data_IF_484333331470
#
_entry.id   IF_484333331470
#
_cell.length_a   1.000
_cell.length_b   1.000
_cell.length_c   1.000
_cell.angle_alpha   90.00
_cell.angle_beta   90.00
_cell.angle_gamma   90.00
#
_symmetry.space_group_name_H-M   'P 1'
#
loop_
_entity.id
_entity.type
_entity.pdbx_description
1 polymer ?
#
# COMPACT_ATOMS: atom_id res chain seq x y z
N UNK A 1 2.38 -35.96 9.33
CA UNK A 1 2.71 -34.41 8.18
C UNK A 1 3.50 -34.01 8.54
N UNK A 2 4.51 -33.70 7.33
CA UNK A 2 5.60 -32.88 7.88
C UNK A 2 5.31 -31.17 7.44
N UNK A 3 5.67 -30.68 8.82
CA UNK A 3 5.44 -29.07 8.71
C UNK A 3 6.85 -28.91 8.08
N UNK A 4 6.76 -27.91 7.07
CA UNK A 4 7.72 -27.46 6.59
C UNK A 4 7.97 -26.24 6.48
N UNK A 5 9.11 -25.48 8.06
CA UNK A 5 9.06 -24.27 8.16
C UNK A 5 9.96 -23.67 7.13
N UNK A 6 9.70 -22.52 7.10
CA UNK A 6 10.30 -21.48 6.56
C UNK A 6 11.28 -20.81 7.19
N UNK A 7 12.65 -20.51 6.63
CA UNK A 7 13.67 -19.64 7.29
C UNK A 7 13.34 -18.00 6.86
N UNK A 8 12.78 -17.34 7.82
CA UNK A 8 13.09 -15.61 7.32
C UNK A 8 14.34 -15.37 8.39
N UNK A 9 15.07 -14.42 7.89
CA UNK A 9 16.39 -13.66 9.11
C UNK A 9 16.79 -14.18 9.74
N UNK A 10 16.98 -15.83 9.60
CA UNK A 10 17.46 -16.56 11.00
C UNK A 10 16.64 -16.95 12.19
N UNK A 11 15.07 -16.69 11.55
CA UNK A 11 13.64 -16.99 12.60
C UNK A 11 13.30 -18.23 11.68
N UNK A 12 12.63 -19.25 12.25
CA UNK A 12 12.15 -20.12 11.92
C UNK A 12 10.57 -20.41 12.24
N UNK A 13 10.05 -19.87 11.18
CA UNK A 13 8.39 -20.03 10.86
C UNK A 13 7.78 -20.80 10.17
N UNK A 14 6.72 -21.79 10.95
CA UNK A 14 5.32 -22.51 10.28
C UNK A 14 4.94 -21.95 9.26
N UNK A 15 4.79 -20.46 9.24
CA UNK A 15 3.79 -20.15 8.26
C UNK A 15 4.72 -18.75 7.44
N UNK A 16 4.27 -18.99 6.19
CA UNK A 16 4.79 -18.14 5.25
C UNK A 16 3.28 -17.16 5.24
N UNK A 17 3.88 -15.84 5.28
CA UNK A 17 2.70 -14.90 4.95
C UNK A 17 2.85 -14.11 3.92
N UNK A 18 3.58 -14.56 2.80
CA UNK A 18 3.16 -14.38 1.47
C UNK A 18 2.56 -15.48 0.62
N UNK A 19 2.40 -16.97 1.17
CA UNK A 19 1.80 -17.79 0.26
C UNK A 19 0.74 -17.75 -0.13
N UNK A 20 0.05 -16.81 0.57
CA UNK A 20 -1.51 -16.40 0.35
C UNK A 20 -1.56 -15.21 -0.96
N UNK A 21 -0.58 -14.36 -1.60
CA UNK A 21 -0.45 -13.53 -2.28
C UNK A 21 -1.29 -12.47 -2.10
N UNK A 22 -1.02 -11.79 -0.61
CA UNK A 22 -1.13 -10.36 0.06
C UNK A 22 -1.32 -9.40 -0.88
N UNK A 23 -0.12 -9.28 -1.36
CA UNK A 23 -0.12 -7.96 -2.33
C UNK A 23 -0.42 -7.91 -3.74
N UNK A 24 -0.96 -6.77 -4.30
CA UNK A 24 -1.70 -6.85 -5.53
C UNK A 24 -0.97 -5.94 -6.57
N UNK A 25 -1.32 -5.88 -7.65
CA UNK A 25 -1.23 -5.14 -8.95
C UNK A 25 0.17 -5.23 -9.02
N UNK A 26 1.11 -6.43 -8.68
CA UNK A 26 2.50 -7.10 -9.31
C UNK A 26 3.39 -6.33 -8.12
N UNK A 27 2.88 -6.34 -7.30
CA UNK A 27 3.87 -6.00 -6.01
C UNK A 27 4.62 -6.77 -5.52
N UNK A 28 5.86 -6.57 -4.91
CA UNK A 28 6.81 -8.05 -4.37
C UNK A 28 6.55 -8.23 -2.85
N UNK A 29 5.90 -9.34 -2.23
CA UNK A 29 5.71 -9.78 -1.10
C UNK A 29 7.37 -10.10 -0.47
N UNK A 30 7.49 -9.30 1.08
CA UNK A 30 8.35 -10.00 1.70
C UNK A 30 8.37 -10.19 2.90
N UNK A 31 8.24 -11.61 3.26
CA UNK A 31 8.52 -11.78 4.71
C UNK A 31 9.20 -11.35 5.64
N UNK A 32 8.85 -10.72 6.50
CA UNK A 32 9.39 -10.12 7.83
C UNK A 32 9.28 -11.08 9.07
N UNK A 33 10.17 -11.00 10.11
CA UNK A 33 9.88 -11.52 11.45
C UNK A 33 10.08 -10.45 12.23
N UNK A 34 9.07 -9.69 13.39
CA UNK A 34 9.56 -9.05 14.08
C UNK A 34 8.97 -9.28 15.48
N UNK A 35 9.79 -9.59 16.57
CA UNK A 35 9.90 -10.10 17.82
C UNK A 35 9.09 -11.80 17.79
N UNK A 36 9.78 -12.58 17.00
CA UNK A 36 9.09 -13.57 16.73
C UNK A 36 7.76 -14.13 15.97
N UNK A 37 7.32 -13.14 15.66
CA UNK A 37 6.31 -13.13 15.32
C UNK A 37 6.07 -13.00 13.11
N UNK A 38 5.91 -13.64 12.43
CA UNK A 38 5.90 -13.53 10.80
C UNK A 38 4.79 -12.41 10.40
N UNK A 39 5.20 -11.85 9.70
CA UNK A 39 4.22 -10.57 9.44
C UNK A 39 5.04 -10.37 7.75
N UNK A 40 4.24 -9.70 6.69
CA UNK A 40 4.60 -9.55 5.39
C UNK A 40 4.51 -7.87 4.80
N UNK A 41 5.75 -7.41 4.33
CA UNK A 41 5.71 -6.00 3.63
C UNK A 41 5.59 -6.47 2.25
N UNK A 42 4.79 -5.37 1.23
CA UNK A 42 4.24 -5.21 0.40
C UNK A 42 4.94 -4.14 -0.24
N UNK A 43 5.92 -4.21 -1.42
CA UNK A 43 6.82 -3.28 -2.26
C UNK A 43 5.43 -2.97 -3.25
N UNK A 44 5.44 -2.11 -3.50
CA UNK A 44 4.18 -1.59 -4.42
C UNK A 44 4.49 -1.28 -5.54
N UNK A 45 4.27 -1.92 -6.91
CA UNK A 45 4.44 -1.31 -8.37
C UNK A 45 4.07 0.02 -8.52
N UNK A 46 5.09 0.85 -9.27
CA UNK A 46 4.53 2.13 -9.40
C UNK A 46 3.22 3.11 -9.80
N UNK A 47 2.73 3.36 -9.08
CA UNK A 47 1.58 3.90 -8.97
C UNK A 47 0.14 3.47 -8.14
N UNK A 48 0.86 2.30 -7.59
CA UNK A 48 0.13 1.80 -6.38
C UNK A 48 0.64 2.34 -4.64
N UNK A 49 -0.55 1.84 -3.62
CA UNK A 49 -0.41 2.12 -2.44
C UNK A 49 -1.15 1.42 -1.30
N UNK A 50 -1.13 1.45 -0.05
CA UNK A 50 -1.81 1.11 1.12
C UNK A 50 -0.81 -0.32 1.01
N UNK A 51 -1.52 -0.69 2.26
CA UNK A 51 -0.76 -2.53 2.39
C UNK A 51 -0.57 -3.64 1.85
N UNK A 52 -1.76 -3.68 0.79
CA UNK A 52 -1.53 -4.43 0.37
C UNK A 52 -0.85 -4.01 -0.99
N UNK A 53 -0.97 -2.85 -1.60
CA UNK A 53 -1.16 -2.01 -2.82
C UNK A 53 -1.63 -1.95 -4.07
N UNK A 54 -2.98 -2.28 -3.20
CA UNK A 54 -4.41 -2.01 -3.80
C UNK A 54 -5.03 -0.93 -4.39
N UNK A 55 -4.48 0.10 -4.03
CA UNK A 55 -4.97 1.69 -3.47
C UNK A 55 -4.26 2.81 -4.57
N UNK A 56 -5.11 3.70 -5.44
CA UNK A 56 -4.54 4.46 -5.89
C UNK A 56 -4.70 5.83 -5.49
N UNK A 57 -4.20 6.61 -5.88
CA UNK A 57 -3.86 8.10 -5.31
C UNK A 57 -5.65 8.88 -5.34
N UNK A 58 -6.44 8.27 -6.43
CA UNK A 58 -7.84 9.07 -6.08
C UNK A 58 -8.76 7.91 -6.07
N UNK A 59 -8.88 6.79 -5.68
CA UNK A 59 -9.56 5.68 -5.77
C UNK A 59 -10.74 6.31 -3.99
N UNK A 60 -10.07 6.86 -3.16
CA UNK A 60 -10.68 7.19 -1.79
C UNK A 60 -10.12 8.92 -2.52
N UNK A 61 -11.24 9.78 -2.38
CA UNK A 61 -11.15 11.42 -2.91
C UNK A 61 -10.59 12.41 -1.54
N UNK A 62 -9.22 12.22 -1.30
CA UNK A 62 -8.77 12.86 -0.10
C UNK A 62 -8.70 14.40 -0.21
N UNK A 63 -9.52 14.97 -1.38
CA UNK A 63 -9.80 16.26 -1.45
C UNK A 63 -11.58 16.77 -0.64
N UNK A 64 -11.21 17.77 0.55
CA UNK A 64 -11.54 18.19 0.93
C UNK A 64 -12.54 19.15 0.25
N UNK A 65 -13.96 20.15 1.31
CA UNK A 65 -14.93 20.23 0.47
C UNK A 65 -15.10 20.82 -0.94
N UNK A 66 -15.27 19.25 -1.00
CA UNK A 66 -15.98 18.72 -2.58
C UNK A 66 -14.99 19.27 -3.61
N UNK A 67 -13.63 19.24 -3.40
CA UNK A 67 -12.55 19.30 -4.53
C UNK A 67 -12.42 17.89 -5.20
N UNK A 68 -12.23 18.11 -6.33
CA UNK A 68 -12.01 17.05 -7.63
C UNK A 68 -10.34 16.56 -7.53
N UNK A 69 -10.34 14.96 -7.13
CA UNK A 69 -8.88 14.51 -7.10
C UNK A 69 -8.86 14.36 -8.73
N UNK A 70 -7.09 14.48 -8.98
CA UNK A 70 -6.43 14.29 -10.25
C UNK A 70 -5.10 13.68 -9.61
N UNK A 71 -5.37 12.16 -10.37
CA UNK A 71 -4.40 11.24 -10.15
C UNK A 71 -3.22 12.17 -11.28
N UNK A 72 -1.52 12.06 -10.68
CA UNK A 72 -0.62 12.49 -11.85
C UNK A 72 -0.07 12.03 -13.05
N UNK A 73 0.42 12.07 -13.91
CA UNK A 73 1.07 11.21 -14.46
C UNK A 73 1.71 10.07 -14.18
N UNK A 74 1.89 8.87 -14.30
CA UNK A 74 1.94 7.46 -13.52
C UNK A 74 1.48 7.16 -12.25
N UNK A 75 0.74 7.71 -12.25
CA UNK A 75 -0.30 7.16 -11.14
C UNK A 75 0.34 7.02 -9.54
N UNK A 76 1.56 7.70 -9.20
CA UNK A 76 2.20 8.11 -7.84
C UNK A 76 1.79 9.35 -7.25
N UNK A 77 1.01 9.84 -7.37
CA UNK A 77 0.53 10.88 -6.34
C UNK A 77 -0.61 11.86 -7.24
N UNK A 78 -1.21 12.52 -6.66
CA UNK A 78 -2.49 13.16 -6.80
C UNK A 78 -2.45 14.62 -6.51
N UNK A 79 -3.33 15.70 -7.07
CA UNK A 79 -3.48 17.01 -6.70
C UNK A 79 -4.93 17.04 -6.80
N UNK A 80 -5.50 18.34 -5.69
CA UNK A 80 -7.00 18.40 -5.46
C UNK A 80 -7.42 19.82 -6.86
N UNK A 81 -8.22 19.66 -7.75
CA UNK A 81 -9.20 21.06 -7.53
C UNK A 81 -9.59 21.48 -7.26
N UNK A 82 -9.56 22.73 -6.17
CA UNK A 82 -10.26 23.34 -5.08
C UNK A 82 -11.39 23.70 -5.94
N UNK A 83 -12.38 24.40 -5.11
CA UNK A 83 -13.33 25.06 -5.41
C UNK A 83 -13.27 26.69 -5.24
N UNK A 84 -13.38 27.46 -5.62
CA UNK A 84 -13.28 28.74 -4.54
C UNK A 84 -13.48 29.22 -3.63
N UNK A 85 -12.06 30.04 -3.11
CA UNK A 85 -12.45 30.19 -1.72
C UNK A 85 -11.31 29.26 -1.17
N UNK A 86 -11.32 27.64 -1.18
CA UNK A 86 -10.45 26.84 -0.92
C UNK A 86 -9.09 26.76 -1.25
N UNK A 87 -7.92 26.48 -0.64
CA UNK A 87 -6.73 25.76 -0.97
C UNK A 87 -5.88 24.87 -0.62
N UNK A 88 -4.48 24.79 -0.42
CA UNK A 88 -3.98 23.70 0.01
C UNK A 88 -3.65 22.34 -0.58
N UNK A 89 -3.27 21.68 -0.41
CA UNK A 89 -3.16 20.06 -0.93
C UNK A 89 -3.79 19.44 -1.23
N UNK A 90 -4.98 19.01 0.08
CA UNK A 90 -6.47 18.78 0.33
C UNK A 90 -7.80 20.18 0.14
N UNK A 91 -7.48 21.11 -0.18
CA UNK A 91 -8.29 21.69 -0.16
C UNK A 91 -8.81 22.49 1.10
N UNK A 92 -7.91 22.08 2.25
CA UNK A 92 -8.25 22.17 3.79
C UNK A 92 -8.14 24.01 4.31
N UNK A 93 -7.48 24.53 3.40
CA UNK A 93 -7.29 26.11 4.08
C UNK A 93 -8.57 26.65 3.35
#
# INVERSE_FOLDING_TARGET
MTKKCTVYQNFISDFDPCAAGPCKNGATCMAKVQKGKASYECYCAKGYGGPQCDQRPCDVNPCLHNGTCRTTAGFSSYFCDCLDGYGGKNCDL
#
